data_IF_775230751334
#
_entry.id   IF_775230751334
#
_cell.length_a   1.000
_cell.length_b   1.000
_cell.length_c   1.000
_cell.angle_alpha   90.00
_cell.angle_beta   90.00
_cell.angle_gamma   90.00
#
_symmetry.space_group_name_H-M   'P 1'
#
loop_
_entity.id
_entity.type
_entity.pdbx_description
1 polymer ?
#
# COMPACT_ATOMS: atom_id res chain seq x y z
N UNK A 1 -17.60 1.65 -1.88
CA UNK A 1 -16.39 1.60 -2.49
C UNK A 1 -15.83 0.54 -3.29
N UNK A 2 -15.86 0.18 -4.39
CA UNK A 2 -15.63 -0.68 -5.26
C UNK A 2 -13.70 -1.10 -5.58
N UNK A 3 -13.47 -1.94 -5.06
CA UNK A 3 -11.71 -1.99 -5.36
C UNK A 3 -11.94 -3.79 -6.09
N UNK A 4 -10.75 -3.23 -7.24
CA UNK A 4 -10.97 -3.70 -8.43
C UNK A 4 -9.32 -4.21 -8.42
N UNK A 5 -8.51 -5.35 -8.11
CA UNK A 5 -7.31 -5.91 -8.22
C UNK A 5 -6.32 -5.76 -9.26
N UNK A 6 -5.87 -4.78 -9.47
CA UNK A 6 -4.87 -4.40 -10.20
C UNK A 6 -3.41 -5.44 -10.61
N UNK A 7 -2.62 -5.73 -9.50
CA UNK A 7 -1.86 -6.14 -9.38
C UNK A 7 -1.38 -6.47 -7.63
N UNK A 8 -0.54 -7.63 -7.50
CA UNK A 8 -0.08 -8.28 -6.26
C UNK A 8 -0.05 -9.27 -6.90
N UNK A 9 0.65 -10.29 -5.59
CA UNK A 9 1.25 -11.30 -5.90
C UNK A 9 0.98 -11.94 -4.42
N UNK A 10 0.68 -13.01 -3.85
CA UNK A 10 0.64 -13.59 -2.45
C UNK A 10 0.66 -15.30 -2.68
N UNK A 11 2.34 -15.33 -2.57
CA UNK A 11 2.31 -16.84 -3.08
C UNK A 11 1.57 -17.75 -1.90
N UNK A 12 2.30 -17.85 -0.52
CA UNK A 12 2.16 -18.61 0.16
C UNK A 12 1.82 -17.30 1.57
N UNK A 13 2.16 -16.29 1.67
CA UNK A 13 2.04 -15.48 3.38
C UNK A 13 1.23 -14.81 3.98
N UNK A 14 1.40 -14.46 5.00
CA UNK A 14 0.19 -13.64 5.33
C UNK A 14 -0.02 -11.90 5.27
N UNK A 15 0.83 -11.71 4.34
CA UNK A 15 1.19 -10.11 3.59
C UNK A 15 1.30 -10.13 2.33
N UNK A 16 -0.06 -9.80 1.90
CA UNK A 16 0.31 -9.80 0.39
C UNK A 16 -0.05 -8.43 -0.44
N UNK A 17 1.22 -7.75 -0.49
CA UNK A 17 0.72 -6.58 -1.10
C UNK A 17 0.05 -7.01 -2.15
N UNK A 18 -0.71 -5.20 -2.23
CA UNK A 18 -1.61 -5.44 -3.78
C UNK A 18 -2.40 -3.83 -3.39
N UNK A 19 -1.88 -3.66 -4.96
CA UNK A 19 -3.35 -2.92 -5.87
C UNK A 19 -4.52 -2.71 -6.24
N UNK A 20 -4.94 -1.64 -5.73
CA UNK A 20 -6.39 -2.02 -6.70
C UNK A 20 -6.74 -0.54 -6.62
N UNK A 21 -7.53 -0.20 -7.60
CA UNK A 21 -8.42 0.58 -8.20
C UNK A 21 -10.00 0.91 -7.47
N UNK A 22 -10.02 1.65 -7.42
CA UNK A 22 -11.51 2.45 -6.78
C UNK A 22 -12.64 2.98 -7.75
N UNK A 23 -13.37 2.26 -7.74
CA UNK A 23 -14.64 3.00 -8.21
C UNK A 23 -14.77 4.95 -8.42
N UNK A 24 -13.92 5.23 -7.39
CA UNK A 24 -13.77 6.78 -7.55
C UNK A 24 -12.50 7.35 -8.11
N UNK A 25 -12.02 6.59 -8.64
CA UNK A 25 -10.77 7.26 -9.97
C UNK A 25 -9.35 7.03 -9.04
N UNK A 26 -9.23 6.51 -7.43
CA UNK A 26 -8.42 6.58 -6.33
C UNK A 26 -7.91 4.90 -6.69
N UNK A 27 -6.18 5.13 -6.59
CA UNK A 27 -5.76 3.96 -5.68
C UNK A 27 -5.66 3.19 -4.83
N UNK A 28 -5.60 2.03 -3.97
CA UNK A 28 -5.71 1.33 -2.71
C UNK A 28 -4.34 0.55 -2.70
N UNK A 29 -3.94 0.88 -1.56
CA UNK A 29 -2.07 0.03 -1.59
C UNK A 29 -2.56 -0.73 -0.38
N UNK A 30 -2.49 -2.23 -0.40
CA UNK A 30 -2.57 -3.01 0.70
C UNK A 30 -1.17 -3.50 1.18
N UNK A 31 -0.59 -3.40 2.43
CA UNK A 31 1.27 -3.81 2.52
C UNK A 31 0.86 -3.61 4.12
N UNK A 32 2.17 -3.77 4.30
CA UNK A 32 2.50 -3.77 6.01
C UNK A 32 3.05 -2.10 6.51
N UNK A 33 1.81 -2.18 8.03
CA UNK A 33 1.84 -0.57 8.24
C UNK A 33 2.89 -0.24 8.64
N UNK A 34 3.84 0.85 7.96
CA UNK A 34 5.10 1.61 8.87
C UNK A 34 4.83 2.06 10.12
N UNK A 35 5.79 1.75 10.86
CA UNK A 35 5.68 1.38 12.54
C UNK A 35 7.21 1.98 13.10
N UNK A 36 8.17 2.33 11.89
CA UNK A 36 9.41 2.42 12.84
C UNK A 36 9.58 4.11 12.92
N UNK A 37 9.92 4.01 14.36
CA UNK A 37 10.08 5.73 14.39
C UNK A 37 10.85 6.94 13.37
N UNK A 38 12.07 6.13 13.10
CA UNK A 38 12.65 6.86 11.78
C UNK A 38 11.79 6.97 10.30
N UNK A 39 11.05 6.39 10.56
CA UNK A 39 10.32 6.80 8.62
C UNK A 39 9.11 7.52 9.01
N UNK A 40 8.94 7.14 10.17
CA UNK A 40 7.54 8.03 10.68
C UNK A 40 7.70 9.50 11.15
N UNK A 41 9.12 9.65 11.09
CA UNK A 41 9.10 11.23 11.92
C UNK A 41 10.07 11.85 10.26
N UNK A 42 10.30 11.15 9.28
CA UNK A 42 10.41 11.57 7.90
C UNK A 42 9.25 11.34 7.22
N UNK A 43 8.06 11.09 7.49
CA UNK A 43 7.10 11.08 6.68
C UNK A 43 5.95 11.94 7.25
N UNK A 44 5.80 12.06 8.35
CA UNK A 44 5.11 13.57 9.10
C UNK A 44 4.22 13.47 9.08
N UNK A 45 3.16 12.41 9.17
CA UNK A 45 2.17 12.22 8.71
C UNK A 45 0.42 12.94 9.49
N UNK A 46 -0.30 13.55 8.81
CA UNK A 46 -1.08 14.32 9.06
C UNK A 46 -2.43 13.29 10.13
N UNK A 47 -3.26 13.67 10.77
CA UNK A 47 -4.17 12.97 11.58
C UNK A 47 -4.85 12.07 10.32
N UNK A 48 -5.00 11.17 10.23
CA UNK A 48 -6.63 10.70 9.83
C UNK A 48 -5.48 10.03 8.36
N UNK A 49 -3.78 10.05 8.39
CA UNK A 49 -3.16 9.18 7.27
C UNK A 49 -2.41 8.04 8.08
N UNK A 50 -1.63 6.95 6.95
CA UNK A 50 -1.24 6.51 7.61
C UNK A 50 -0.51 6.03 6.40
N UNK A 51 1.25 5.24 6.70
CA UNK A 51 2.26 4.77 5.70
C UNK A 51 1.84 2.92 5.57
N UNK A 52 1.75 2.69 4.30
CA UNK A 52 2.03 1.19 3.96
C UNK A 52 3.91 0.91 3.63
N UNK A 53 4.18 -0.30 3.43
CA UNK A 53 5.65 -0.45 2.98
C UNK A 53 5.02 -1.79 2.34
N UNK A 54 5.38 -1.30 0.52
CA UNK A 54 5.32 -2.53 -0.41
C UNK A 54 6.13 -2.43 -1.23
N UNK A 55 6.38 -3.71 -1.88
CA UNK A 55 7.89 -3.74 -2.88
C UNK A 55 7.84 -3.02 -4.13
N UNK A 56 8.85 -2.35 -4.32
CA UNK A 56 8.81 -1.19 -5.34
C UNK A 56 8.12 -1.59 -6.58
N UNK A 57 8.43 -2.45 -6.70
CA UNK A 57 8.33 -3.88 -8.34
C UNK A 57 6.47 -3.48 -8.30
N UNK A 58 5.89 -3.51 -6.75
CA UNK A 58 4.49 -3.50 -6.88
C UNK A 58 3.55 -1.93 -7.83
N UNK A 59 4.36 -0.89 -7.07
CA UNK A 59 4.06 0.52 -7.28
C UNK A 59 4.83 1.04 -8.93
N UNK A 60 6.00 0.44 -9.26
CA UNK A 60 6.62 1.45 -10.34
C UNK A 60 6.35 -0.07 -11.36
N UNK A 61 5.66 0.30 -12.45
CA UNK A 61 5.82 -0.02 -13.65
C UNK A 61 6.88 -0.51 -14.14
N UNK A 62 7.38 -2.10 -14.44
CA UNK A 62 8.54 -2.92 -15.20
C UNK A 62 8.43 -2.08 -16.27
#
# INVERSE_FOLDING_TARGET
MRLTRLRGTCPDTETCPTLYRTDCGTGVVQGCVVTGPEALATLDLPTGETAVEVPLSLEVPA
#
